data_IF_737455080859
#
_entry.id   IF_737455080859
#
_cell.length_a   1.000
_cell.length_b   1.000
_cell.length_c   1.000
_cell.angle_alpha   90.00
_cell.angle_beta   90.00
_cell.angle_gamma   90.00
#
_symmetry.space_group_name_H-M   'P 1'
#
loop_
_entity.id
_entity.type
_entity.pdbx_description
1 polymer ?
#
# COMPACT_ATOMS: atom_id res chain seq x y z
N UNK A 1 -0.11 -7.34 16.31
CA UNK A 1 0.60 -7.26 15.25
C UNK A 1 0.03 -6.86 14.04
N UNK A 2 0.74 -6.00 13.00
CA UNK A 2 0.21 -5.65 11.74
C UNK A 2 0.97 -6.77 10.60
N UNK A 3 0.47 -6.48 9.40
CA UNK A 3 1.11 -6.95 8.26
C UNK A 3 1.24 -5.51 7.62
N UNK A 4 2.90 -4.91 6.87
CA UNK A 4 2.85 -3.93 6.63
C UNK A 4 3.43 -4.29 5.05
N UNK A 5 3.10 -3.72 4.35
CA UNK A 5 3.47 -3.80 2.77
C UNK A 5 3.42 -2.24 2.03
N UNK A 6 4.98 -2.03 1.26
CA UNK A 6 4.75 -0.39 1.07
C UNK A 6 5.08 -0.74 -0.42
N UNK A 7 4.11 -0.04 -1.38
CA UNK A 7 4.61 0.05 -2.81
C UNK A 7 5.66 1.27 -2.84
N UNK A 8 6.86 0.81 -3.88
CA UNK A 8 7.54 1.68 -4.44
C UNK A 8 7.80 1.82 -5.53
N UNK A 9 6.20 2.97 -5.85
CA UNK A 9 5.88 3.47 -7.36
C UNK A 9 7.30 3.89 -8.16
N UNK A 10 7.71 3.46 -9.08
CA UNK A 10 8.80 4.21 -10.02
C UNK A 10 8.00 5.66 -10.44
N UNK A 11 6.23 5.69 -10.29
CA UNK A 11 5.95 7.46 -10.73
C UNK A 11 4.53 7.23 -10.01
N UNK A 12 4.52 8.64 -9.91
CA UNK A 12 3.10 9.47 -8.87
C UNK A 12 2.02 8.19 -9.30
N UNK A 13 1.26 8.06 -8.42
CA UNK A 13 0.38 7.10 -8.69
C UNK A 13 -1.14 8.46 -9.12
N UNK A 14 -1.64 8.60 -10.06
CA UNK A 14 -2.79 9.12 -10.34
C UNK A 14 -4.04 8.55 -9.46
N UNK A 15 -4.96 9.30 -9.09
CA UNK A 15 -6.18 9.24 -8.59
C UNK A 15 -6.78 8.04 -8.96
N UNK A 16 -7.05 7.90 -10.44
CA UNK A 16 -7.78 6.69 -10.95
C UNK A 16 -7.02 5.26 -10.75
N UNK A 17 -5.16 5.00 -10.98
CA UNK A 17 -4.43 4.32 -10.56
C UNK A 17 -4.77 4.00 -8.91
N UNK A 18 -5.20 4.63 -8.26
CA UNK A 18 -5.17 4.41 -6.83
C UNK A 18 -6.52 3.79 -6.59
N UNK A 19 -7.55 4.66 -6.97
CA UNK A 19 -8.64 3.51 -7.42
C UNK A 19 -8.98 2.38 -7.79
N UNK A 20 -8.34 2.16 -8.90
CA UNK A 20 -8.30 1.25 -9.57
C UNK A 20 -7.72 0.06 -9.08
N UNK A 21 -6.72 0.14 -8.03
CA UNK A 21 -5.73 -0.95 -7.35
C UNK A 21 -6.49 -0.98 -5.82
N UNK A 22 -7.71 -0.29 -4.92
CA UNK A 22 -8.64 -0.41 -4.22
C UNK A 22 -9.23 -1.50 -4.51
N UNK A 23 -9.93 -1.41 -6.37
CA UNK A 23 -11.09 -1.79 -6.23
C UNK A 23 -10.40 -3.61 -7.37
N UNK A 24 -9.22 -3.58 -7.07
CA UNK A 24 -8.36 -4.72 -7.69
C UNK A 24 -8.33 -5.68 -6.12
N UNK A 25 -8.04 -4.67 -5.24
CA UNK A 25 -7.85 -5.61 -4.12
C UNK A 25 -9.35 -6.31 -3.23
N UNK A 26 -10.40 -5.55 -4.11
CA UNK A 26 -11.84 -6.69 -3.64
C UNK A 26 -12.81 -5.77 -3.66
N UNK A 27 -13.41 -6.28 -4.42
CA UNK A 27 -14.92 -5.40 -5.37
C UNK A 27 -15.77 -5.01 -4.29
N UNK A 28 -15.90 -6.15 -3.48
CA UNK A 28 -17.34 -6.05 -2.72
C UNK A 28 -17.04 -5.29 -1.21
N UNK A 29 -15.39 -4.72 -1.19
CA UNK A 29 -15.24 -4.19 0.10
C UNK A 29 -15.34 -3.04 0.48
N UNK A 30 -15.97 -2.32 1.16
CA UNK A 30 -16.05 -0.96 1.69
C UNK A 30 -15.58 -0.35 1.79
N UNK A 31 -15.21 0.93 1.77
CA UNK A 31 -14.25 2.16 1.55
C UNK A 31 -14.97 3.05 2.87
N UNK A 32 -13.87 3.63 2.90
CA UNK A 32 -13.84 4.87 4.23
C UNK A 32 -12.92 5.74 3.93
N UNK A 33 -12.98 6.64 4.10
CA UNK A 33 -11.99 7.68 4.61
C UNK A 33 -11.75 8.54 5.82
N UNK A 34 -10.62 8.55 6.13
CA UNK A 34 -10.36 9.43 7.47
C UNK A 34 -9.82 10.61 7.13
N UNK A 35 -11.14 11.41 7.21
CA UNK A 35 -10.47 12.90 6.40
C UNK A 35 -9.20 13.62 6.93
N UNK A 36 -9.00 13.73 8.14
CA UNK A 36 -7.70 14.55 8.81
C UNK A 36 -6.46 13.85 8.41
N UNK A 37 -6.72 12.61 7.98
CA UNK A 37 -5.41 11.90 8.11
C UNK A 37 -4.41 11.15 6.60
N UNK A 38 -5.46 11.59 5.35
CA UNK A 38 -5.41 11.04 4.26
C UNK A 38 -5.49 9.66 4.21
N UNK A 39 -6.13 8.76 4.95
CA UNK A 39 -6.18 7.06 5.44
C UNK A 39 -7.07 7.09 4.27
N UNK A 40 -6.86 5.89 3.45
CA UNK A 40 -8.37 4.56 2.99
C UNK A 40 -8.09 4.02 3.90
N UNK A 41 -9.63 3.13 3.88
CA UNK A 41 -9.57 2.01 4.94
C UNK A 41 -10.51 1.04 3.65
N UNK A 42 -10.17 -0.17 3.78
CA UNK A 42 -11.20 -1.16 3.31
C UNK A 42 -12.13 -2.04 4.31
N UNK A 43 -12.69 -2.47 4.62
CA UNK A 43 -13.74 -2.95 5.68
C UNK A 43 -14.37 -4.11 4.38
N UNK A 44 -14.67 -5.87 5.26
CA UNK A 44 -15.17 -6.69 4.39
C UNK A 44 -16.74 -6.51 5.24
N UNK A 45 -17.89 -6.82 4.49
CA UNK A 45 -18.78 -7.01 4.93
C UNK A 45 -19.19 -6.94 6.09
N UNK A 46 -18.55 -7.84 7.28
CA UNK A 46 -18.80 -8.05 8.29
C UNK A 46 -18.51 -6.76 9.09
N UNK A 47 -17.39 -6.12 8.80
CA UNK A 47 -17.19 -5.01 9.41
C UNK A 47 -15.35 -5.04 9.90
N UNK A 48 -15.22 -6.44 9.88
CA UNK A 48 -13.64 -6.53 9.90
C UNK A 48 -12.79 -5.56 8.89
N UNK A 49 -12.09 -4.61 9.56
CA UNK A 49 -10.80 -4.10 8.57
C UNK A 49 -9.99 -4.76 8.27
N UNK A 50 -9.59 -4.47 6.44
CA UNK A 50 -8.93 -5.52 5.93
C UNK A 50 -7.85 -4.54 5.44
N UNK A 51 -8.04 -3.74 5.57
CA UNK A 51 -6.34 -2.48 4.67
C UNK A 51 -6.73 -1.14 5.29
N UNK A 52 -5.89 -1.17 5.39
CA UNK A 52 -5.82 1.28 5.68
C UNK A 52 -4.04 1.02 5.16
N UNK A 53 -4.33 2.48 4.16
CA UNK A 53 -3.14 2.92 3.20
C UNK A 53 -3.51 4.21 3.00
N UNK A 54 -2.37 4.81 3.17
CA UNK A 54 -1.89 5.58 3.29
C UNK A 54 -1.74 6.73 1.65
N UNK A 55 -2.36 8.09 1.21
CA UNK A 55 -1.60 8.63 0.37
C UNK A 55 -0.45 8.52 0.00
N UNK A 56 -0.14 8.46 -1.75
CA UNK A 56 1.49 8.43 -1.91
C UNK A 56 2.47 9.25 -1.66
N UNK A 57 3.30 9.39 -0.92
CA UNK A 57 4.80 10.31 -0.58
C UNK A 57 6.01 9.70 -1.00
N UNK A 58 6.34 11.30 -1.57
CA UNK A 58 7.37 11.39 -2.62
C UNK A 58 9.06 11.46 -1.86
N UNK A 59 9.76 10.21 -1.69
CA UNK A 59 10.55 10.13 -1.31
C UNK A 59 12.24 10.65 -2.27
N UNK A 60 12.38 11.87 -1.64
CA UNK A 60 13.74 12.40 -2.56
C UNK A 60 15.48 12.23 -2.23
N UNK A 61 15.46 11.60 -0.96
CA UNK A 61 16.48 11.12 0.02
C UNK A 61 16.91 9.79 -0.49
N UNK A 62 18.09 9.99 -1.38
CA UNK A 62 18.85 8.55 -1.75
C UNK A 62 19.24 7.78 -0.51
N UNK A 63 18.28 6.46 -0.28
CA UNK A 63 19.29 5.70 1.05
C UNK A 63 18.24 5.44 1.72
N UNK A 64 17.48 6.59 1.81
CA UNK A 64 16.14 6.86 3.06
C UNK A 64 14.40 5.30 2.70
N UNK A 65 14.64 4.94 1.70
CA UNK A 65 14.33 3.97 1.61
C UNK A 65 14.89 2.63 2.18
N UNK A 66 15.74 2.16 2.36
CA UNK A 66 16.81 1.53 2.52
C UNK A 66 16.83 1.76 4.16
N UNK A 67 17.04 2.65 4.79
CA UNK A 67 17.08 3.06 6.16
C UNK A 67 15.91 2.72 7.08
N UNK A 68 14.86 3.13 6.38
CA UNK A 68 13.40 2.79 6.82
C UNK A 68 13.51 1.55 6.60
N UNK A 69 13.56 0.63 5.73
CA UNK A 69 12.57 -0.88 5.41
C UNK A 69 13.63 -1.24 6.41
N UNK A 70 14.77 -1.33 6.69
CA UNK A 70 16.14 -1.66 6.72
C UNK A 70 16.39 -2.93 5.48
N UNK A 71 16.32 -2.38 4.40
CA UNK A 71 16.14 -2.65 2.94
C UNK A 71 17.78 -3.16 2.91
N UNK A 72 18.24 -4.79 2.78
CA UNK A 72 19.35 -4.51 1.57
C UNK A 72 19.43 -5.34 0.14
N UNK A 73 19.63 -4.06 -0.53
CA UNK A 73 19.64 -3.93 -1.51
C UNK A 73 19.72 -2.57 -2.68
N UNK A 74 19.71 -2.78 -3.85
CA UNK A 74 19.86 -1.00 -4.23
C UNK A 74 18.06 -0.75 -4.47
N UNK A 75 18.15 0.06 -4.39
CA UNK A 75 16.03 0.96 -4.03
C UNK A 75 15.94 2.10 -4.77
N UNK A 76 15.06 1.87 -5.93
CA UNK A 76 14.58 2.71 -6.91
C UNK A 76 14.89 4.26 -6.33
N UNK A 77 15.53 4.97 -6.79
CA UNK A 77 15.47 6.83 -6.23
C UNK A 77 15.02 7.95 -7.34
N UNK A 78 14.68 8.81 -6.95
CA UNK A 78 13.60 9.03 -6.56
C UNK A 78 12.48 7.90 -6.66
N UNK A 79 11.25 7.77 -5.25
CA UNK A 79 10.11 6.76 -5.88
C UNK A 79 9.42 7.49 -4.62
N UNK A 80 8.07 6.63 -5.45
CA UNK A 80 6.55 6.94 -4.46
C UNK A 80 6.25 5.73 -3.75
N UNK A 81 6.36 6.27 -2.58
CA UNK A 81 6.31 5.58 -1.19
C UNK A 81 4.32 5.57 -0.93
N UNK A 82 4.25 4.35 -0.78
CA UNK A 82 2.39 4.00 -0.93
C UNK A 82 2.58 3.04 0.79
N UNK A 83 2.19 3.29 1.72
CA UNK A 83 2.48 2.43 2.66
C UNK A 83 1.36 1.53 3.17
N UNK A 84 1.21 0.40 3.19
CA UNK A 84 -0.79 -0.22 3.66
C UNK A 84 -0.16 -1.10 4.72
N UNK A 85 -1.40 -1.07 5.67
CA UNK A 85 -1.22 -1.88 7.18
C UNK A 85 -2.93 -2.83 6.91
N UNK A 86 -2.15 -4.23 7.08
CA UNK A 86 -3.36 -4.80 7.62
C UNK A 86 -3.50 -5.64 8.58
N UNK A 87 -4.85 -6.42 9.38
CA UNK A 87 -4.47 -6.78 10.80
C UNK A 87 -3.71 -8.25 10.48
N UNK A 88 -2.75 -8.68 11.11
CA UNK A 88 -1.31 -9.33 10.95
C UNK A 88 -1.94 -10.90 11.16
N UNK A 89 -2.79 -10.88 12.22
CA UNK A 89 -3.80 -12.48 12.38
C UNK A 89 -4.63 -12.74 10.96
N UNK A 90 -5.05 -12.02 9.96
CA UNK A 90 -5.83 -12.37 9.35
C UNK A 90 -5.59 -12.78 8.18
N UNK A 91 -4.98 -13.90 7.66
CA UNK A 91 -4.68 -13.88 5.75
C UNK A 91 -5.48 -13.18 4.88
N UNK A 92 -6.99 -13.32 4.96
CA UNK A 92 -7.69 -12.58 4.33
C UNK A 92 -7.00 -10.99 3.88
N UNK A 93 -7.28 -10.74 5.37
CA UNK A 93 -6.56 -9.20 4.69
C UNK A 93 -4.96 -9.03 4.69
N UNK A 94 -4.27 -9.95 4.81
CA UNK A 94 -2.64 -9.91 4.21
C UNK A 94 -2.78 -9.98 2.47
N UNK A 95 -3.77 -11.20 2.05
CA UNK A 95 -3.90 -11.34 0.85
C UNK A 95 -4.57 -9.87 0.19
N UNK A 96 -5.73 -9.39 0.86
CA UNK A 96 -6.33 -7.70 0.21
C UNK A 96 -5.15 -7.01 0.36
N UNK A 97 -4.23 -6.56 1.03
CA UNK A 97 -3.09 -5.51 1.02
C UNK A 97 -2.16 -5.89 0.13
N UNK A 98 -1.82 -7.20 -0.38
CA UNK A 98 -0.85 -7.84 -1.51
C UNK A 98 -1.36 -7.47 -3.09
N UNK A 99 -3.01 -8.02 -2.92
CA UNK A 99 -3.37 -7.38 -4.20
C UNK A 99 -3.25 -6.32 -4.72
N UNK A 100 -4.00 -5.17 -3.24
CA UNK A 100 -3.84 -3.89 -3.70
C UNK A 100 -2.51 -3.41 -3.98
N UNK A 101 -1.18 -3.58 -3.48
CA UNK A 101 -0.06 -3.52 -3.68
C UNK A 101 0.24 -3.64 -4.34
N UNK A 102 0.13 -4.72 -5.62
CA UNK A 102 0.21 -6.05 -6.42
C UNK A 102 0.06 -4.85 -8.07
N UNK A 103 -1.83 -4.50 -7.70
CA UNK A 103 -2.02 -3.72 -8.63
C UNK A 103 -1.82 -2.62 -8.87
N UNK A 104 -1.67 -1.78 -8.23
CA UNK A 104 -0.69 -0.44 -8.06
C UNK A 104 0.35 -0.42 -8.88
N UNK A 105 1.19 -1.53 -8.08
CA UNK A 105 2.65 -0.86 -8.71
C UNK A 105 2.73 -1.67 -10.41
N UNK A 106 1.23 -2.18 -10.82
CA UNK A 106 1.04 -2.69 -12.14
C UNK A 106 1.02 -1.87 -12.69
N UNK A 107 0.42 -0.57 -12.27
CA UNK A 107 0.43 0.67 -12.99
C UNK A 107 1.29 1.35 -12.97
N UNK A 108 2.62 1.46 -11.53
CA UNK A 108 3.22 2.35 -11.60
C UNK A 108 4.46 1.81 -12.08
N UNK A 109 4.76 0.82 -12.18
CA UNK A 109 6.09 0.20 -12.04
C UNK A 109 6.50 0.12 -10.70
N UNK A 110 7.97 -0.24 -10.50
CA UNK A 110 9.05 0.24 -9.05
C UNK A 110 8.32 -1.72 -8.18
N UNK A 111 8.57 -1.68 -7.26
CA UNK A 111 8.71 -2.41 -6.08
C UNK A 111 8.16 -3.06 -4.96
N UNK A 112 8.35 -3.70 -4.32
CA UNK A 112 7.02 -3.89 -2.81
C UNK A 112 8.46 -4.11 -2.58
N UNK A 113 8.26 -3.94 -0.45
CA UNK A 113 8.94 -4.41 0.66
C UNK A 113 7.92 -5.24 1.17
N UNK A 114 7.62 -6.39 2.09
CA UNK A 114 6.35 -6.07 2.89
C UNK A 114 7.35 -6.77 4.17
N UNK A 115 6.41 -6.48 5.75
CA UNK A 115 7.26 -7.06 7.08
C UNK A 115 7.12 -8.41 6.99
N UNK A 116 6.67 -9.09 6.32
CA UNK A 116 6.86 -11.09 6.35
C UNK A 116 7.14 -11.55 4.99
#
# INVERSE_FOLDING_TARGET
>A
MTFDVVALCGKQPEPGEFLAALLAAGPELRLHTVDETQLVQLFHEDGRLMLTTEGARLVQVAGEVARLLRFQGEVPHPVWWVESRAPGHDREAESVARRFTHALLTATGGMSWSSR
#
